data_IF_861186704094
#
_entry.id   IF_861186704094
#
_cell.length_a   1.000
_cell.length_b   1.000
_cell.length_c   1.000
_cell.angle_alpha   90.00
_cell.angle_beta   90.00
_cell.angle_gamma   90.00
#
_symmetry.space_group_name_H-M   'P 1'
#
loop_
_entity.id
_entity.type
_entity.pdbx_description
1 polymer ?
#
# COMPACT_ATOMS: atom_id res chain seq x y z
N UNK A 1 6.82 -11.17 20.90
CA UNK A 1 6.72 -9.88 19.68
C UNK A 1 6.45 -8.47 20.67
N UNK A 2 7.48 -7.56 20.79
CA UNK A 2 7.45 -6.67 21.09
C UNK A 2 6.83 -5.23 20.63
N UNK A 3 6.22 -4.73 21.11
CA UNK A 3 5.09 -3.43 21.28
C UNK A 3 5.75 -2.52 20.15
N UNK A 4 6.45 -1.94 20.32
CA UNK A 4 6.97 -1.16 19.70
C UNK A 4 7.39 -1.40 18.09
N UNK A 5 8.19 -2.59 17.60
CA UNK A 5 8.05 -3.39 16.25
C UNK A 5 6.51 -3.00 15.91
N UNK A 6 5.47 -3.86 16.58
CA UNK A 6 4.10 -4.34 16.02
C UNK A 6 3.61 -2.92 15.63
N UNK A 7 3.64 -2.08 16.37
CA UNK A 7 2.99 -0.29 16.18
C UNK A 7 3.69 0.08 15.10
N UNK A 8 5.09 0.17 14.97
CA UNK A 8 5.50 0.77 13.65
C UNK A 8 5.48 -0.32 12.75
N UNK A 9 5.45 -1.79 12.45
CA UNK A 9 4.87 -2.04 11.26
C UNK A 9 3.31 -1.78 10.79
N UNK A 10 2.39 -2.09 11.73
CA UNK A 10 1.00 -1.72 11.89
C UNK A 10 0.49 -0.09 11.28
N UNK A 11 1.75 1.08 12.15
CA UNK A 11 1.21 2.27 11.05
C UNK A 11 1.82 2.17 9.72
N UNK A 12 2.96 1.96 9.83
CA UNK A 12 3.25 2.36 7.92
C UNK A 12 2.87 1.13 7.35
N UNK A 13 2.15 0.28 7.53
CA UNK A 13 0.96 -0.56 6.73
C UNK A 13 -0.21 0.46 6.58
N UNK A 14 -0.81 1.14 7.58
CA UNK A 14 -1.66 2.03 7.90
C UNK A 14 -1.56 3.09 6.76
N UNK A 15 -0.43 3.63 6.81
CA UNK A 15 0.00 4.83 6.41
C UNK A 15 -0.05 4.69 4.45
N UNK A 16 0.96 3.47 4.52
CA UNK A 16 1.09 2.86 3.09
C UNK A 16 -0.33 3.09 2.16
N UNK A 17 -1.29 2.36 2.52
CA UNK A 17 -2.64 2.21 1.88
C UNK A 17 -3.52 2.77 2.74
N UNK A 18 -3.44 4.31 3.22
CA UNK A 18 -4.05 4.87 3.78
C UNK A 18 -5.51 5.33 2.74
N UNK A 19 -4.55 5.57 1.43
CA UNK A 19 -5.81 5.99 0.69
C UNK A 19 -6.52 4.78 0.04
N UNK A 20 -6.13 3.63 -0.04
CA UNK A 20 -7.18 2.38 -0.08
C UNK A 20 -8.14 2.74 1.05
N UNK A 21 -7.78 2.48 2.13
CA UNK A 21 -8.51 2.54 3.76
C UNK A 21 -9.57 3.78 3.08
N UNK A 22 -9.25 4.79 3.13
CA UNK A 22 -10.12 5.95 2.87
C UNK A 22 -11.02 5.94 1.93
N UNK A 23 -11.03 5.00 0.86
CA UNK A 23 -11.80 4.77 -0.33
C UNK A 23 -13.09 3.48 0.03
N UNK A 24 -13.08 3.08 1.47
CA UNK A 24 -13.87 1.83 2.04
C UNK A 24 -15.08 2.59 2.67
N UNK A 25 -16.58 2.37 2.56
CA UNK A 25 -17.64 3.05 2.99
C UNK A 25 -17.24 3.02 4.76
N UNK A 26 -16.76 2.20 5.26
CA UNK A 26 -16.75 2.68 6.86
C UNK A 26 -15.62 3.50 7.56
N UNK A 27 -14.72 3.55 6.38
CA UNK A 27 -13.27 4.18 7.16
C UNK A 27 -13.58 5.46 6.75
N UNK A 28 -14.37 6.13 5.26
CA UNK A 28 -14.69 7.40 4.66
C UNK A 28 -15.52 8.12 5.82
N UNK A 29 -16.41 8.02 6.98
CA UNK A 29 -16.83 8.51 7.61
C UNK A 29 -16.37 9.06 8.86
N UNK A 30 -14.91 8.47 8.94
CA UNK A 30 -14.18 8.62 10.03
C UNK A 30 -14.09 10.07 10.36
N UNK A 31 -14.48 10.78 12.09
CA UNK A 31 -14.26 12.15 12.02
C UNK A 31 -12.69 12.41 12.34
N UNK A 32 -11.95 12.06 11.83
CA UNK A 32 -10.78 12.35 11.94
C UNK A 32 -9.62 11.47 10.64
N UNK A 33 -8.21 12.38 9.99
CA UNK A 33 -7.99 12.11 9.02
C UNK A 33 -6.72 10.53 9.27
N UNK A 34 -7.26 9.51 8.72
CA UNK A 34 -6.13 8.23 9.18
C UNK A 34 -4.97 8.22 8.40
N UNK A 35 -4.70 9.16 7.57
CA UNK A 35 -2.76 9.56 6.80
C UNK A 35 -2.42 10.22 8.40
N UNK A 36 -3.04 11.28 8.48
CA UNK A 36 -2.44 11.97 9.74
C UNK A 36 -2.32 11.32 10.82
N UNK A 37 -3.29 10.69 11.38
CA UNK A 37 -3.49 9.75 12.76
C UNK A 37 -1.84 8.35 12.20
N UNK A 38 -2.02 8.16 11.35
CA UNK A 38 -0.58 7.29 11.14
C UNK A 38 0.68 7.62 10.79
N UNK A 39 0.46 8.60 10.14
CA UNK A 39 1.53 9.03 10.29
C UNK A 39 2.47 10.40 11.40
N UNK A 40 1.68 10.99 12.23
CA UNK A 40 2.30 11.24 13.38
C UNK A 40 1.95 10.04 13.95
N UNK A 41 1.64 9.02 14.47
CA UNK A 41 1.74 7.70 15.29
C UNK A 41 3.09 7.35 14.75
N UNK A 42 3.61 7.09 13.34
CA UNK A 42 4.59 6.44 12.86
C UNK A 42 5.87 7.21 13.26
N UNK A 43 5.80 8.65 13.04
CA UNK A 43 6.35 10.02 13.29
C UNK A 43 6.93 9.51 14.64
N UNK A 44 6.21 9.54 15.99
CA UNK A 44 6.70 9.44 17.00
C UNK A 44 7.22 8.19 17.25
N UNK A 45 6.92 7.03 16.74
CA UNK A 45 7.68 5.43 17.12
C UNK A 45 8.68 5.10 16.35
N UNK A 46 8.85 5.77 15.33
CA UNK A 46 9.79 5.17 14.40
C UNK A 46 11.37 5.83 14.92
N UNK A 47 11.56 7.12 15.43
CA UNK A 47 12.56 7.22 15.80
C UNK A 47 12.90 6.12 16.87
N UNK A 48 12.56 5.47 17.76
CA UNK A 48 12.49 5.19 19.02
C UNK A 48 12.93 3.25 18.40
N UNK A 49 11.77 2.98 17.74
CA UNK A 49 12.69 1.93 16.84
C UNK A 49 13.98 1.66 16.37
N UNK A 50 14.39 2.53 15.51
CA UNK A 50 16.00 3.58 14.99
C UNK A 50 17.14 3.26 16.10
N UNK A 51 16.31 4.15 17.25
CA UNK A 51 17.21 4.06 18.19
C UNK A 51 17.52 2.65 19.33
N UNK A 52 16.65 1.70 19.43
CA UNK A 52 16.94 0.44 20.06
C UNK A 52 17.33 -0.71 19.08
N UNK A 53 18.21 0.11 18.25
CA UNK A 53 18.77 -1.46 17.24
C UNK A 53 20.06 -0.60 16.72
N UNK A 54 21.17 -1.62 16.87
CA UNK A 54 22.19 -1.72 15.88
C UNK A 54 22.21 -2.04 14.53
N UNK A 55 22.19 -0.98 13.35
CA UNK A 55 22.16 -1.17 12.29
C UNK A 55 23.22 -1.38 11.86
N UNK A 56 22.90 -2.17 10.59
CA UNK A 56 24.11 -3.00 9.44
C UNK A 56 23.50 -2.59 8.29
N UNK A 57 24.10 -2.18 7.60
CA UNK A 57 23.57 -2.37 5.88
C UNK A 57 24.59 -3.57 5.05
N UNK A 58 23.76 -4.53 4.89
CA UNK A 58 24.03 -5.55 3.78
C UNK A 58 24.70 -4.86 2.44
N UNK A 59 25.42 -5.32 2.18
CA UNK A 59 25.80 -5.36 0.14
C UNK A 59 24.83 -5.82 -0.21
N UNK A 60 23.74 -6.35 0.20
CA UNK A 60 22.39 -7.17 -0.96
C UNK A 60 21.38 -5.79 -0.92
N UNK A 61 21.24 -5.13 -0.04
CA UNK A 61 20.96 -3.84 -0.44
C UNK A 61 20.82 -2.67 -1.30
N UNK A 62 21.97 -2.52 -1.29
CA UNK A 62 23.16 -1.95 -2.25
C UNK A 62 22.02 -1.44 -3.90
N UNK A 63 22.12 -2.79 -4.33
CA UNK A 63 21.45 -2.54 -5.88
C UNK A 63 19.74 -2.26 -5.89
N UNK A 64 18.91 -2.98 -4.97
CA UNK A 64 17.58 -2.39 -4.84
C UNK A 64 17.69 -0.71 -4.62
N UNK A 65 18.54 -0.06 -3.66
CA UNK A 65 18.72 0.90 -3.22
C UNK A 65 18.47 2.08 -4.34
N UNK A 66 20.33 1.69 -5.56
CA UNK A 66 20.81 1.73 -6.93
C UNK A 66 19.33 2.12 -7.44
N UNK A 67 18.29 0.95 -7.65
CA UNK A 67 17.34 1.06 -8.57
C UNK A 67 16.34 2.05 -8.41
N UNK A 68 15.86 2.33 -7.39
CA UNK A 68 15.62 3.22 -6.34
C UNK A 68 15.25 4.74 -6.99
N UNK A 69 16.69 4.72 -6.85
CA UNK A 69 17.40 5.89 -6.22
C UNK A 69 17.69 6.29 -8.35
N UNK A 70 17.53 5.21 -9.09
CA UNK A 70 17.84 5.28 -10.32
C UNK A 70 16.51 5.98 -10.87
N UNK A 71 15.63 5.33 -10.62
CA UNK A 71 13.70 5.73 -10.80
C UNK A 71 13.71 6.88 -10.35
N UNK A 72 14.02 7.55 -9.20
CA UNK A 72 13.98 8.99 -8.84
C UNK A 72 14.07 9.65 -9.45
N UNK A 73 15.62 9.68 -10.21
CA UNK A 73 16.51 10.12 -10.91
C UNK A 73 15.85 10.33 -12.10
N UNK A 74 15.11 9.29 -12.28
CA UNK A 74 14.38 9.15 -13.96
C UNK A 74 12.90 10.04 -13.99
N UNK A 75 12.30 9.90 -12.81
CA UNK A 75 11.14 11.05 -12.70
C UNK A 75 11.63 12.23 -12.62
N UNK A 76 12.72 12.72 -11.95
CA UNK A 76 12.70 14.05 -12.10
C UNK A 76 13.33 14.85 -13.94
N UNK A 77 14.00 13.65 -14.68
CA UNK A 77 14.09 14.09 -15.86
C UNK A 77 13.24 13.88 -16.92
N UNK A 78 12.39 12.95 -16.37
CA UNK A 78 11.11 12.69 -17.00
C UNK A 78 9.94 14.09 -16.99
N UNK A 79 10.01 13.97 -15.96
CA UNK A 79 9.61 15.78 -15.34
C UNK A 79 9.81 16.91 -16.09
N UNK A 80 11.21 17.34 -16.60
CA UNK A 80 11.08 18.40 -16.89
C UNK A 80 11.24 18.62 -18.75
N UNK A 81 10.97 17.46 -19.35
CA UNK A 81 10.65 17.05 -20.94
C UNK A 81 8.93 17.05 -20.97
N UNK A 82 8.46 16.37 -19.51
CA UNK A 82 6.73 16.38 -20.20
C UNK A 82 6.17 17.20 -20.96
N UNK A 83 4.96 17.05 -21.81
CA UNK A 83 3.71 18.00 -22.06
C UNK A 83 3.48 18.63 -20.56
N UNK A 84 2.95 17.96 -19.30
CA UNK A 84 2.28 17.77 -18.52
C UNK A 84 3.04 19.12 -17.50
N UNK A 85 4.38 19.86 -17.66
CA UNK A 85 4.38 20.90 -17.06
C UNK A 85 4.12 21.37 -15.90
N UNK A 86 2.92 21.50 -15.67
CA UNK A 86 2.23 22.52 -14.62
C UNK A 86 1.81 20.97 -13.72
N UNK A 87 1.32 20.36 -13.88
CA UNK A 87 0.36 19.11 -12.99
C UNK A 87 1.43 18.55 -12.17
N UNK A 88 2.53 17.99 -12.81
CA UNK A 88 4.33 17.49 -12.89
C UNK A 88 4.95 18.41 -11.63
N UNK A 89 4.88 19.39 -12.04
CA UNK A 89 6.09 20.16 -10.84
C UNK A 89 5.17 20.62 -9.81
N UNK A 90 3.99 20.61 -9.47
CA UNK A 90 3.05 20.53 -8.36
C UNK A 90 3.39 18.98 -7.69
N UNK A 91 3.02 17.43 -8.49
CA UNK A 91 3.15 16.58 -8.21
C UNK A 91 5.06 15.86 -7.72
N UNK A 92 6.20 16.87 -8.54
CA UNK A 92 7.21 15.88 -8.34
C UNK A 92 7.58 16.82 -6.77
N UNK A 93 7.49 18.05 -6.89
CA UNK A 93 7.72 18.51 -5.62
C UNK A 93 7.31 17.55 -4.67
N UNK A 94 6.31 16.99 -4.12
CA UNK A 94 5.30 16.08 -3.45
C UNK A 94 6.50 14.95 -3.56
N UNK A 95 6.82 14.23 -4.34
CA UNK A 95 7.35 12.65 -4.72
C UNK A 95 8.76 13.06 -4.42
N UNK A 96 9.65 13.82 -4.60
CA UNK A 96 11.42 14.47 -4.28
C UNK A 96 11.19 14.25 -2.27
N UNK A 97 10.18 15.31 -2.31
CA UNK A 97 10.67 15.51 -0.90
C UNK A 97 9.93 14.60 0.12
N UNK A 98 9.01 13.81 -0.09
CA UNK A 98 8.89 13.07 1.00
C UNK A 98 9.06 11.30 0.44
N UNK A 99 9.33 10.98 -1.17
CA UNK A 99 10.17 9.77 -1.34
C UNK A 99 11.37 9.27 -0.65
N UNK A 100 12.21 9.79 -0.21
CA UNK A 100 13.00 9.98 0.32
C UNK A 100 12.99 9.36 1.88
N UNK A 101 11.69 10.36 2.57
CA UNK A 101 11.56 10.22 3.87
C UNK A 101 10.79 8.91 4.04
N UNK A 102 9.90 8.58 2.67
CA UNK A 102 8.89 7.36 3.04
C UNK A 102 9.79 5.97 2.57
N UNK A 103 10.84 6.02 1.72
CA UNK A 103 11.90 5.09 1.71
C UNK A 103 12.48 4.62 2.66
N UNK A 104 13.17 5.71 3.84
CA UNK A 104 13.60 5.52 4.85
C UNK A 104 13.17 5.07 5.65
N UNK A 105 11.76 5.04 6.05
CA UNK A 105 11.08 4.73 6.96
C UNK A 105 10.43 2.97 6.24
N UNK A 106 10.15 3.07 5.01
CA UNK A 106 10.65 1.41 4.49
C UNK A 106 11.69 1.10 4.65
N UNK A 107 12.94 1.27 5.18
CA UNK A 107 14.39 0.69 5.26
C UNK A 107 14.37 -0.02 6.59
N UNK A 108 13.55 1.54 7.70
CA UNK A 108 13.82 1.17 8.97
C UNK A 108 12.57 -0.20 9.74
N UNK A 109 11.71 -0.07 8.77
CA UNK A 109 10.66 -1.10 9.13
C UNK A 109 11.05 -2.40 8.15
N UNK A 110 11.41 -2.47 7.30
CA UNK A 110 12.15 -4.44 6.44
C UNK A 110 13.36 -4.28 7.22
N UNK A 111 14.31 -3.44 8.37
CA UNK A 111 15.41 -4.08 8.53
C UNK A 111 15.19 -4.39 10.27
N UNK A 112 13.50 -4.50 10.68
CA UNK A 112 13.25 -4.97 11.72
C UNK A 112 12.28 -6.34 11.64
N UNK A 113 12.56 -7.46 11.95
CA UNK A 113 11.82 -8.61 11.73
C UNK A 113 10.32 -8.84 12.23
N UNK A 114 10.30 -7.85 13.03
CA UNK A 114 9.05 -7.73 13.98
C UNK A 114 8.43 -6.93 13.33
N UNK A 115 8.74 -5.45 12.87
CA UNK A 115 7.97 -4.25 12.42
C UNK A 115 7.20 -5.17 10.91
N UNK A 116 8.53 -5.73 10.25
CA UNK A 116 8.57 -6.48 8.94
C UNK A 116 7.39 -7.20 8.75
N UNK A 117 7.41 -8.28 9.98
CA UNK A 117 5.69 -9.10 10.04
C UNK A 117 4.75 -8.33 9.96
N UNK A 118 4.79 -7.27 11.50
CA UNK A 118 3.49 -6.93 11.62
C UNK A 118 2.77 -5.77 10.27
N UNK A 119 4.07 -5.09 9.61
CA UNK A 119 3.83 -4.41 8.32
C UNK A 119 2.96 -5.67 7.33
N UNK A 120 3.54 -7.02 7.39
CA UNK A 120 2.81 -7.79 6.26
C UNK A 120 2.04 -8.45 6.94
N UNK A 121 1.50 -8.73 7.63
CA UNK A 121 0.06 -8.67 8.20
C UNK A 121 -1.12 -8.23 7.99
N UNK A 122 -0.84 -6.35 8.73
CA UNK A 122 -1.22 -5.69 8.38
C UNK A 122 -1.96 -5.44 7.37
N UNK A 123 -1.00 -5.62 5.99
CA UNK A 123 -0.74 -5.01 4.63
C UNK A 123 -2.04 -6.29 4.25
N UNK A 124 -2.11 -7.72 4.47
CA UNK A 124 -2.57 -8.10 4.15
C UNK A 124 -4.56 -8.70 4.65
N UNK A 125 -4.84 -7.97 5.91
CA UNK A 125 -5.92 -7.52 6.07
C UNK A 125 -6.11 -6.90 5.73
N UNK A 126 -5.47 -5.06 5.43
CA UNK A 126 -6.11 -4.23 4.47
C UNK A 126 -6.35 -4.56 2.97
N UNK A 127 -5.56 -5.43 2.57
CA UNK A 127 -5.94 -5.95 1.33
C UNK A 127 -7.62 -6.95 1.14
N UNK A 128 -7.68 -7.77 2.53
CA UNK A 128 -8.68 -8.84 2.24
C UNK A 128 -9.71 -7.62 2.71
N UNK A 129 -9.87 -6.78 3.39
CA UNK A 129 -10.75 -5.92 4.18
C UNK A 129 -11.22 -5.30 2.93
N UNK A 130 -10.38 -4.30 2.08
CA UNK A 130 -10.67 -3.37 0.85
C UNK A 130 -11.53 -4.04 0.05
N UNK A 131 -11.15 -5.63 -0.98
CA UNK A 131 -11.72 -6.13 -1.28
C UNK A 131 -12.97 -6.72 -1.04
N UNK A 132 -13.40 -7.14 0.59
CA UNK A 132 -14.49 -7.14 1.15
C UNK A 132 -15.39 -5.96 0.74
N UNK A 133 -14.79 -4.72 1.55
CA UNK A 133 -15.89 -3.48 1.09
C UNK A 133 -15.74 -3.52 -0.18
N UNK A 134 -15.09 -3.40 -1.26
CA UNK A 134 -15.48 -3.15 -2.62
C UNK A 134 -16.50 -4.30 -3.04
N UNK A 135 -16.29 -5.27 -2.84
CA UNK A 135 -17.53 -6.36 -2.91
C UNK A 135 -18.87 -6.66 -2.43
N UNK A 136 -18.80 -6.00 -1.14
CA UNK A 136 -20.11 -5.58 -0.18
C UNK A 136 -20.19 -4.10 -1.03
N UNK A 137 -20.01 -3.09 -1.14
CA UNK A 137 -20.31 -1.76 -2.10
C UNK A 137 -21.06 -1.97 -3.53
N UNK A 138 -20.02 -3.08 -3.94
CA UNK A 138 -21.04 -3.56 -5.70
C UNK A 138 -22.47 -4.10 -4.98
N UNK A 139 -22.59 -4.99 -4.20
CA UNK A 139 -23.50 -6.08 -3.54
C UNK A 139 -24.77 -4.91 -3.19
N UNK A 140 -24.71 -4.25 -2.56
CA UNK A 140 -25.42 -2.85 -2.11
C UNK A 140 -26.16 -1.66 -2.51
N UNK A 141 -25.12 -1.58 -4.35
CA UNK A 141 -24.90 -0.56 -4.72
C UNK A 141 -24.91 0.63 -4.13
N UNK A 142 -24.04 0.89 -3.62
CA UNK A 142 -23.75 1.47 -2.23
C UNK A 142 -22.29 1.91 -2.92
N UNK A 143 -21.96 1.88 -4.49
CA UNK A 143 -20.53 1.87 -4.60
C UNK A 143 -20.17 3.37 -4.71
N UNK A 144 -19.45 3.38 -3.42
CA UNK A 144 -18.70 4.86 -2.66
C UNK A 144 -17.21 4.28 -3.11
N UNK A 145 -16.86 3.57 -4.42
CA UNK A 145 -15.42 3.68 -5.08
C UNK A 145 -15.52 4.73 -5.76
N UNK A 146 -14.76 5.91 -5.99
CA UNK A 146 -14.70 7.24 -6.17
C UNK A 146 -15.62 8.41 -5.95
N UNK A 147 -16.42 8.28 -5.34
CA UNK A 147 -17.47 9.25 -4.19
C UNK A 147 -18.65 9.36 -4.82
N UNK A 148 -19.80 10.26 -4.70
CA UNK A 148 -20.97 10.02 -4.52
C UNK A 148 -21.39 10.23 -6.28
N UNK A 149 -22.17 9.74 -7.02
CA UNK A 149 -22.52 9.93 -7.98
C UNK A 149 -22.63 11.60 -9.05
N UNK A 150 -21.98 11.94 -9.35
CA UNK A 150 -21.71 13.37 -9.85
C UNK A 150 -20.29 13.56 -9.36
N UNK A 151 -19.58 12.74 -8.53
CA UNK A 151 -18.10 12.76 -8.69
C UNK A 151 -17.25 12.89 -9.78
N UNK A 152 -15.97 14.01 -9.71
CA UNK A 152 -15.15 13.90 -10.48
C UNK A 152 -14.33 12.57 -11.08
N UNK A 153 -14.57 12.34 -12.40
CA UNK A 153 -14.60 10.59 -13.45
C UNK A 153 -13.07 10.66 -12.63
N UNK A 154 -12.04 11.42 -13.03
CA UNK A 154 -10.53 10.91 -12.72
C UNK A 154 -10.54 10.67 -11.30
N UNK A 155 -11.42 11.26 -10.18
CA UNK A 155 -10.42 10.97 -8.56
C UNK A 155 -11.18 9.50 -8.43
N UNK A 156 -12.21 8.97 -9.52
CA UNK A 156 -12.54 7.78 -9.39
C UNK A 156 -11.51 6.78 -9.51
N UNK A 157 -11.56 6.94 -10.93
CA UNK A 157 -10.48 6.06 -11.54
C UNK A 157 -8.96 6.06 -10.56
N UNK A 158 -8.38 7.17 -9.82
CA UNK A 158 -7.41 6.96 -9.07
C UNK A 158 -7.84 5.95 -7.83
N UNK A 159 -8.77 6.39 -7.04
CA UNK A 159 -9.61 5.60 -6.24
C UNK A 159 -9.79 4.24 -6.25
N UNK A 160 -10.27 3.64 -7.91
CA UNK A 160 -9.99 2.19 -8.02
C UNK A 160 -8.35 1.66 -8.55
N UNK A 161 -8.09 2.00 -8.65
CA UNK A 161 -6.32 1.87 -9.17
C UNK A 161 -5.43 1.70 -7.84
N UNK A 162 -5.75 2.51 -6.47
CA UNK A 162 -5.36 2.69 -4.97
C UNK A 162 -5.33 1.38 -4.67
N UNK A 163 -6.99 1.14 -4.35
CA UNK A 163 -7.76 -0.08 -4.29
C UNK A 163 -7.43 -1.46 -4.68
N UNK A 164 -7.22 -1.25 -6.10
CA UNK A 164 -6.79 -2.34 -6.54
C UNK A 164 -5.24 -3.09 -6.71
N UNK A 165 -4.65 -1.98 -6.43
CA UNK A 165 -2.82 -2.19 -5.57
C UNK A 165 -2.59 -2.81 -4.30
N UNK A 166 -3.91 -2.01 -3.26
CA UNK A 166 -3.96 -2.92 -2.04
C UNK A 166 -4.46 -4.47 -2.16
N UNK A 167 -5.46 -4.54 -2.89
CA UNK A 167 -5.90 -6.08 -3.01
C UNK A 167 -4.92 -6.90 -3.45
N UNK A 168 -4.34 -6.50 -4.82
CA UNK A 168 -2.87 -6.83 -5.53
C UNK A 168 -1.24 -6.91 -4.78
N UNK A 169 -1.99 -6.16 -3.53
CA UNK A 169 -0.35 -6.92 -2.62
C UNK A 169 -0.54 -7.72 -2.03
N UNK A 170 -2.00 -7.74 -1.10
CA UNK A 170 -2.25 -8.69 -0.41
C UNK A 170 -2.24 -10.12 -0.96
N UNK A 171 -2.76 -9.95 -2.46
CA UNK A 171 -2.56 -11.13 -3.25
C UNK A 171 -0.73 -12.06 -3.02
N UNK A 172 -0.06 -10.72 -3.49
CA UNK A 172 1.06 -11.24 -3.53
C UNK A 172 1.70 -11.37 -2.18
N UNK A 173 1.56 -10.82 -0.86
CA UNK A 173 1.69 -11.56 0.54
C UNK A 173 1.33 -12.73 0.42
N UNK A 174 0.17 -13.06 -0.21
CA UNK A 174 -0.65 -14.67 0.58
C UNK A 174 -0.11 -15.68 -0.57
N UNK A 175 0.52 -15.00 -1.94
CA UNK A 175 1.68 -16.48 -3.02
C UNK A 175 2.54 -16.30 -2.21
N UNK A 176 3.28 -15.81 -1.22
CA UNK A 176 4.54 -15.89 -1.13
C UNK A 176 4.17 -16.64 0.20
N UNK A 177 3.40 -16.54 1.10
CA UNK A 177 3.45 -17.87 2.01
C UNK A 177 2.76 -18.97 1.86
N UNK A 178 1.82 -18.94 0.78
CA UNK A 178 1.60 -20.50 -0.19
C UNK A 178 2.85 -21.17 -0.28
N UNK A 179 3.49 -20.24 -1.13
CA UNK A 179 5.40 -20.89 -1.50
C UNK A 179 6.35 -21.76 -0.03
N UNK A 180 5.66 -20.52 0.70
CA UNK A 180 6.63 -21.00 2.24
C UNK A 180 6.16 -21.92 3.06
N UNK A 181 4.42 -21.98 3.10
CA UNK A 181 4.20 -23.44 3.61
C UNK A 181 4.60 -24.68 2.74
N UNK A 182 4.93 -26.06 3.58
CA UNK A 182 5.02 -27.31 3.29
C UNK A 182 3.90 -28.32 3.36
N UNK A 183 2.92 -27.79 3.97
CA UNK A 183 1.75 -29.18 4.10
C UNK A 183 0.36 -28.09 3.53
N UNK A 184 0.35 -29.13 2.49
CA UNK A 184 -0.91 -29.15 1.51
C UNK A 184 -2.20 -28.39 2.23
N UNK A 185 -2.47 -28.11 2.88
CA UNK A 185 -4.15 -27.75 3.71
C UNK A 185 -3.43 -26.21 4.03
N UNK A 186 -2.37 -25.87 4.35
CA UNK A 186 -2.50 -24.60 4.31
C UNK A 186 -2.37 -24.03 3.02
N UNK A 187 -1.41 -24.56 2.21
CA UNK A 187 -1.15 -24.33 1.04
C UNK A 187 -2.60 -24.04 -0.10
N UNK A 188 -3.20 -25.00 -0.02
CA UNK A 188 -4.52 -24.79 -0.83
C UNK A 188 -5.24 -23.48 -0.18
N UNK A 189 -5.16 -23.50 1.44
CA UNK A 189 -5.95 -22.37 1.99
C UNK A 189 -5.34 -20.95 1.76
N UNK A 190 -4.31 -20.67 1.49
CA UNK A 190 -3.27 -19.56 0.17
C UNK A 190 -3.78 -19.68 -1.01
N UNK A 191 -3.62 -20.81 -1.39
CA UNK A 191 -4.19 -20.57 -2.70
C UNK A 191 -5.18 -19.86 -3.07
N UNK A 192 -6.16 -20.58 -2.30
CA UNK A 192 -7.95 -19.87 -2.78
C UNK A 192 -7.52 -18.52 -2.02
N UNK A 193 -7.24 -18.27 -1.49
CA UNK A 193 -7.02 -16.98 -0.80
C UNK A 193 -6.50 -15.85 -2.15
N UNK A 194 -5.45 -16.21 -2.58
CA UNK A 194 -5.05 -15.42 -3.57
C UNK A 194 -5.72 -15.47 -5.06
N UNK A 195 -6.55 -16.65 -5.28
CA UNK A 195 -7.48 -17.07 -6.09
C UNK A 195 -8.90 -16.07 -6.14
N UNK A 196 -9.18 -16.07 -4.84
CA UNK A 196 -10.44 -14.99 -4.30
C UNK A 196 -9.55 -13.34 -4.42
N UNK A 197 -8.44 -13.21 -3.80
CA UNK A 197 -7.93 -11.30 -3.93
C UNK A 197 -7.74 -11.14 -5.27
N UNK A 198 -7.36 -12.03 -6.20
CA UNK A 198 -7.02 -11.62 -7.83
C UNK A 198 -8.22 -11.83 -8.37
N UNK A 199 -9.65 -12.45 -8.26
CA UNK A 199 -10.98 -12.01 -8.56
C UNK A 199 -11.49 -10.71 -7.76
N UNK A 200 -11.10 -10.97 -6.59
CA UNK A 200 -11.23 -9.30 -6.26
C UNK A 200 -10.66 -7.99 -6.88
N UNK A 201 -9.54 -8.02 -6.99
CA UNK A 201 -8.81 -7.05 -7.98
C UNK A 201 -9.29 -6.72 -9.43
N UNK A 202 -9.79 -7.55 -9.83
CA UNK A 202 -10.61 -7.14 -10.84
C UNK A 202 -12.09 -6.46 -10.54
N UNK A 203 -12.39 -6.32 -10.12
CA UNK A 203 -13.67 -6.02 -9.28
C UNK A 203 -13.53 -3.89 -9.30
N UNK A 204 -12.29 -3.78 -9.27
CA UNK A 204 -12.42 -2.14 -9.24
C UNK A 204 -12.15 -1.56 -10.32
N UNK A 205 -11.66 -2.30 -11.57
CA UNK A 205 -10.97 -1.87 -12.66
C UNK A 205 -11.29 -2.62 -14.21
N UNK A 206 -12.24 -3.61 -13.74
CA UNK A 206 -11.66 -5.16 -14.40
C UNK A 206 -12.58 -4.96 -15.64
N UNK A 207 -13.76 -4.40 -15.77
CA UNK A 207 -14.50 -3.95 -16.84
C UNK A 207 -14.13 -3.27 -18.11
N UNK A 208 -12.86 -2.46 -17.85
CA UNK A 208 -12.08 -1.55 -18.88
C UNK A 208 -10.56 -2.35 -19.07
N UNK A 209 -9.92 -3.15 -17.84
CA UNK A 209 -8.87 -3.77 -18.16
C UNK A 209 -8.77 -5.10 -18.93
N UNK A 210 -10.18 -5.85 -18.59
CA UNK A 210 -10.07 -7.24 -19.48
C UNK A 210 -10.96 -6.96 -21.21
N UNK A 211 -11.36 -5.75 -21.42
CA UNK A 211 -11.91 -4.83 -22.86
C UNK A 211 -11.02 -4.15 -23.49
N UNK A 212 -9.50 -3.88 -22.99
CA UNK A 212 -8.59 -3.84 -23.76
C UNK A 212 -7.24 -4.36 -23.64
N UNK A 213 -7.76 -5.67 -23.35
CA UNK A 213 -6.94 -6.87 -24.23
C UNK A 213 -7.60 -7.08 -25.66
#
# INVERSE_FOLDING_TARGET
MTLLPALVGILAATLHFAGALKSTPALASLPFDLTLAAGLGLLAVLPLLVAARDWRADRAIALPLAAVGTLWLWMVVAGSWSPARLVLSAKLQEAVLAGPAMLAAGIAVAADAGALRAAARTSLAIGIFTAGSVALGIATDQVVLGGQVGANPDLVRVQYQIAGLAIASAAGLAAVRAAEVRRLLPVLAWAALVAGLGAAALLPGGRTALAGL
#
